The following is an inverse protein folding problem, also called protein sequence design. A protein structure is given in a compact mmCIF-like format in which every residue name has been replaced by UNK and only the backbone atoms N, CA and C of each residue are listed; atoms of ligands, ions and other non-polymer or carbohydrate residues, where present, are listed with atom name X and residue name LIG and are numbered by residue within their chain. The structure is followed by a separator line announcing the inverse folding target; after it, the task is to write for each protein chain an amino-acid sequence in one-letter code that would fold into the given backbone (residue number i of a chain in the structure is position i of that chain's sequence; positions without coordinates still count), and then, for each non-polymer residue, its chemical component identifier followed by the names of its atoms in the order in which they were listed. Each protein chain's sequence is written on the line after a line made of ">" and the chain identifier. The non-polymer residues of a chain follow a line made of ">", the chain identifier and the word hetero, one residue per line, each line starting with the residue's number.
data_IF_822385747799
#
_entry.id   IF_822385747799
#
_cell.length_a   1.000
_cell.length_b   1.000
_cell.length_c   1.000
_cell.angle_alpha   90.00
_cell.angle_beta   90.00
_cell.angle_gamma   90.00
#
_symmetry.space_group_name_H-M   'P 1'
#
loop_
_entity.id
_entity.type
_entity.pdbx_description
1 polymer ?
#
# COMPACT_ATOMS: atom_id res chain seq x y z
N UNK A 1 -23.34 19.62 2.34
CA UNK A 1 -23.33 18.08 1.52
C UNK A 1 -22.69 17.84 3.20
N UNK A 2 -23.08 16.63 3.11
CA UNK A 2 -22.31 16.03 4.35
C UNK A 2 -21.46 14.73 3.92
N UNK A 3 -20.32 14.79 3.93
CA UNK A 3 -19.59 13.84 3.66
C UNK A 3 -18.88 12.49 4.78
N UNK A 4 -19.79 11.37 4.49
CA UNK A 4 -19.19 10.50 5.24
C UNK A 4 -18.06 10.16 4.54
N UNK A 5 -17.07 10.19 5.98
CA UNK A 5 -15.63 10.10 5.87
C UNK A 5 -14.91 8.36 6.42
N UNK A 6 -16.19 7.80 6.85
CA UNK A 6 -15.26 6.94 7.98
C UNK A 6 -16.05 5.14 7.03
N UNK A 7 -14.69 4.33 7.61
CA UNK A 7 -13.67 4.70 7.47
C UNK A 7 -13.82 5.16 5.50
N UNK A 8 -12.97 6.15 4.93
CA UNK A 8 -12.52 6.48 3.89
C UNK A 8 -12.25 5.09 2.55
N UNK A 9 -12.13 5.00 2.13
CA UNK A 9 -11.57 3.62 1.08
C UNK A 9 -10.99 4.40 -0.42
N UNK A 10 -9.39 4.28 -0.20
CA UNK A 10 -8.70 4.71 -1.30
C UNK A 10 -7.88 3.69 -2.33
N UNK A 11 -8.55 3.64 -3.36
CA UNK A 11 -7.94 2.81 -4.19
C UNK A 11 -6.81 3.05 -4.84
N UNK A 12 -5.34 2.47 -4.35
CA UNK A 12 -4.18 3.06 -5.69
C UNK A 12 -3.96 1.59 -6.45
N UNK A 13 -3.97 2.14 -7.90
CA UNK A 13 -3.84 1.04 -9.31
C UNK A 13 -2.61 1.15 -9.37
N UNK A 14 -1.82 0.15 -9.60
CA UNK A 14 -0.48 0.04 -10.34
C UNK A 14 -0.32 -0.80 -11.38
N UNK A 15 0.31 -0.22 -12.48
CA UNK A 15 0.66 -1.13 -14.01
C UNK A 15 1.39 -2.20 -13.21
N UNK A 16 0.74 -3.89 -14.05
CA UNK A 16 1.37 -4.84 -14.45
C UNK A 16 1.18 -5.39 -15.33
N UNK A 17 2.35 -5.80 -15.77
CA UNK A 17 2.31 -6.90 -17.08
C UNK A 17 1.17 -7.02 -18.10
N UNK A 18 0.94 -5.43 -18.19
CA UNK A 18 -0.18 -5.05 -19.31
C UNK A 18 -1.12 -4.85 -18.70
N UNK A 19 -1.79 -5.02 -17.73
CA UNK A 19 -3.16 -5.44 -16.46
C UNK A 19 -2.70 -4.00 -15.64
N UNK A 20 -3.24 -4.18 -14.76
CA UNK A 20 -3.70 -3.15 -13.19
C UNK A 20 -4.53 -4.05 -12.24
N UNK A 21 -3.47 -3.75 -11.92
CA UNK A 21 -3.42 -4.84 -10.29
C UNK A 21 -4.05 -2.76 -9.25
N UNK A 22 -5.16 -3.34 -8.79
CA UNK A 22 -5.65 -2.20 -7.29
C UNK A 22 -5.50 -2.92 -5.97
N UNK A 23 -4.53 -2.31 -5.07
CA UNK A 23 -4.85 -2.13 -3.96
C UNK A 23 -6.47 -1.31 -3.29
N UNK A 24 -6.80 -2.02 -2.81
CA UNK A 24 -8.05 -1.36 -1.63
C UNK A 24 -7.23 -0.70 -0.41
N UNK A 25 -7.10 -0.09 0.20
CA UNK A 25 -6.46 0.49 1.25
C UNK A 25 -8.38 1.56 2.01
N UNK A 26 -7.83 1.00 3.59
CA UNK A 26 -8.52 2.22 4.49
C UNK A 26 -7.84 3.38 4.55
N UNK A 27 -8.48 4.51 4.75
CA UNK A 27 -7.96 5.74 4.99
C UNK A 27 -6.85 5.19 6.26
N UNK A 28 -5.89 5.77 6.18
CA UNK A 28 -4.68 5.72 7.67
C UNK A 28 -5.04 7.33 8.78
N UNK A 29 -5.01 6.81 9.88
CA UNK A 29 -4.74 7.62 10.99
C UNK A 29 -3.22 8.82 10.95
N UNK A 30 -3.24 9.80 11.00
CA UNK A 30 -1.92 10.53 11.60
C UNK A 30 -1.05 9.55 12.20
N UNK A 31 -1.40 9.06 13.30
CA UNK A 31 -0.46 8.29 13.83
C UNK A 31 0.22 7.28 13.37
N UNK A 32 -0.53 6.56 12.55
CA UNK A 32 -0.13 5.18 11.29
C UNK A 32 0.86 6.35 10.15
N UNK A 33 0.46 7.02 9.79
CA UNK A 33 1.40 7.97 8.74
C UNK A 33 2.78 8.71 9.40
N UNK A 34 2.57 8.98 10.89
CA UNK A 34 3.59 9.44 11.73
C UNK A 34 5.02 9.03 11.50
N UNK A 35 4.31 7.33 12.30
CA UNK A 35 5.25 5.88 12.44
C UNK A 35 5.63 5.67 10.88
N UNK A 36 4.92 5.45 9.83
CA UNK A 36 5.78 5.11 8.80
C UNK A 36 6.64 6.08 8.58
N UNK A 37 6.56 7.13 8.75
CA UNK A 37 7.92 8.28 8.37
C UNK A 37 8.92 8.21 9.24
N UNK A 38 8.79 7.81 10.36
CA UNK A 38 10.12 7.37 11.63
C UNK A 38 10.70 6.58 10.97
N UNK A 39 10.14 5.40 10.63
CA UNK A 39 10.28 4.02 10.34
C UNK A 39 11.66 3.78 9.92
N UNK A 40 11.35 5.18 8.13
CA UNK A 40 12.10 5.19 7.35
C UNK A 40 13.56 4.90 7.19
N UNK A 41 14.13 5.66 8.57
CA UNK A 41 15.78 6.33 8.42
C UNK A 41 15.54 5.57 10.06
N UNK A 42 17.17 5.12 9.95
CA UNK A 42 17.18 5.19 11.51
C UNK A 42 18.56 5.16 12.03
N UNK A 43 18.96 6.91 12.97
CA UNK A 43 20.44 6.85 12.44
C UNK A 43 21.28 5.81 13.57
N UNK A 44 22.26 5.11 13.21
CA UNK A 44 22.89 4.35 13.65
C UNK A 44 24.15 5.02 14.89
N UNK A 45 24.54 5.87 13.91
CA UNK A 45 25.98 6.77 14.23
C UNK A 45 25.88 7.98 13.67
N UNK A 46 26.80 8.83 14.04
CA UNK A 46 27.28 9.79 13.39
C UNK A 46 27.68 10.12 12.08
N UNK A 47 26.74 10.50 11.06
CA UNK A 47 27.24 9.90 9.73
C UNK A 47 26.86 8.96 9.08
N UNK A 48 26.09 7.72 10.02
CA UNK A 48 25.72 6.78 9.12
C UNK A 48 23.91 6.26 9.49
N UNK A 49 23.20 6.62 8.47
CA UNK A 49 21.71 6.39 8.38
C UNK A 49 21.71 4.95 7.63
N UNK A 50 20.70 4.29 8.32
CA UNK A 50 20.33 2.99 7.52
C UNK A 50 18.81 3.08 7.16
N UNK A 51 19.07 2.55 6.06
CA UNK A 51 17.84 2.73 5.24
C UNK A 51 16.84 1.87 5.94
N UNK A 52 15.94 1.80 5.78
CA UNK A 52 14.82 0.97 6.02
C UNK A 52 13.50 1.34 5.26
N UNK A 53 13.49 1.88 4.26
CA UNK A 53 12.49 3.01 3.64
C UNK A 53 11.40 1.42 2.82
N UNK A 54 11.94 0.62 2.31
CA UNK A 54 11.16 -0.18 2.01
C UNK A 54 10.50 -1.32 2.87
N UNK A 55 11.42 -1.25 3.84
CA UNK A 55 10.62 -2.50 5.16
C UNK A 55 9.21 -1.63 5.50
N UNK A 56 9.74 -0.03 6.21
CA UNK A 56 8.30 0.91 6.56
C UNK A 56 7.22 0.87 5.38
N UNK A 57 7.71 0.90 4.12
CA UNK A 57 6.62 1.13 3.43
C UNK A 57 5.86 -0.34 3.32
N UNK A 58 6.46 -0.93 3.27
CA UNK A 58 5.20 -2.66 3.25
C UNK A 58 4.98 -2.63 4.38
N UNK A 59 5.09 -2.75 6.21
CA UNK A 59 4.56 -2.55 6.84
C UNK A 59 3.41 -1.43 6.96
N UNK A 60 3.50 -0.47 6.49
CA UNK A 60 2.55 0.47 6.26
C UNK A 60 1.57 0.26 5.55
N UNK A 61 1.72 -0.55 4.88
CA UNK A 61 0.20 -0.82 3.58
C UNK A 61 -0.32 -1.66 4.11
N UNK A 62 0.52 -2.91 4.62
CA UNK A 62 0.07 -4.18 5.75
C UNK A 62 -0.98 -3.84 6.47
N UNK A 63 -0.63 -2.09 7.47
CA UNK A 63 -1.83 -1.88 8.35
C UNK A 63 -2.82 -1.67 7.17
N UNK A 64 -2.64 -1.20 6.31
CA UNK A 64 -4.25 -0.15 5.72
C UNK A 64 -4.59 -0.82 4.59
N UNK A 65 -4.21 -2.22 3.93
CA UNK A 65 -4.31 -3.31 3.07
C UNK A 65 -5.73 -3.56 3.42
N UNK A 66 -6.70 -3.41 2.35
CA UNK A 66 -8.05 -4.34 2.97
C UNK A 66 -8.35 -5.02 2.48
N UNK A 67 -8.15 -5.06 0.64
CA UNK A 67 -8.32 -5.64 -0.30
C UNK A 67 -7.34 -5.75 -1.77
N UNK A 68 -7.59 -6.57 -2.40
CA UNK A 68 -6.77 -6.37 -3.80
C UNK A 68 -7.42 -6.83 -4.86
N UNK A 69 -6.93 -6.66 -6.14
CA UNK A 69 -8.32 -6.26 -7.18
C UNK A 69 -7.13 -6.57 -8.78
N UNK A 70 -7.29 -6.83 -9.67
CA UNK A 70 -7.05 -6.60 -10.96
C UNK A 70 -8.41 -5.90 -11.88
N UNK A 71 -8.13 -4.49 -12.76
CA UNK A 71 -8.91 -3.85 -12.80
C UNK A 71 -8.97 -3.95 -14.89
N UNK A 72 -9.83 -5.24 -15.05
CA UNK A 72 -9.76 -5.37 -15.94
C UNK A 72 -10.65 -4.62 -17.25
N UNK A 73 -10.98 -5.35 -18.60
CA UNK A 73 -11.81 -3.89 -19.38
C UNK A 73 -13.48 -3.86 -18.66
N UNK A 74 -13.76 -5.12 -18.27
CA UNK A 74 -15.23 -5.80 -17.64
C UNK A 74 -15.42 -5.17 -16.32
N UNK A 75 -14.72 -4.76 -15.39
CA UNK A 75 -14.55 -4.43 -13.82
C UNK A 75 -13.11 -4.45 -13.37
N UNK A 76 -13.53 -4.65 -11.73
CA UNK A 76 -12.52 -5.06 -11.18
C UNK A 76 -12.61 -6.60 -10.96
N UNK A 77 -11.86 -7.55 -11.19
CA UNK A 77 -11.69 -8.92 -10.56
C UNK A 77 -10.78 -9.39 -9.88
N UNK A 78 -10.83 -10.78 -9.07
CA UNK A 78 -10.19 -11.41 -8.20
C UNK A 78 -8.61 -11.51 -8.75
N UNK A 79 -7.69 -11.12 -7.37
CA UNK A 79 -6.27 -11.51 -7.94
C UNK A 79 -5.99 -13.30 -7.85
N UNK A 80 -5.75 -13.49 -9.07
CA UNK A 80 -5.32 -15.24 -8.61
C UNK A 80 -4.08 -15.42 -7.96
N UNK A 81 -3.86 -16.47 -6.65
CA UNK A 81 -2.34 -16.55 -6.31
C UNK A 81 -2.01 -18.28 -6.52
N UNK A 82 -1.07 -18.70 -6.88
CA UNK A 82 -0.65 -19.92 -6.52
C UNK A 82 -0.03 -20.54 -5.49
N UNK A 83 -1.26 -20.90 -4.32
CA UNK A 83 -0.73 -21.64 -3.24
C UNK A 83 0.39 -22.17 -2.68
N UNK A 84 1.85 -21.59 -2.10
CA UNK A 84 2.91 -22.41 -2.47
C UNK A 84 3.11 -23.72 -1.74
N UNK A 85 2.07 -23.92 -0.68
CA UNK A 85 1.86 -25.00 0.43
C UNK A 85 1.51 -26.48 -1.17
N UNK A 86 0.31 -25.71 -1.61
CA UNK A 86 -0.13 -27.29 -2.28
C UNK A 86 -0.42 -27.16 -4.66
N UNK A 87 0.28 -25.96 -4.22
CA UNK A 87 0.30 -25.54 -5.90
C UNK A 87 -1.17 -25.41 -6.77
N UNK A 88 -2.02 -25.07 -5.65
CA UNK A 88 -3.46 -24.78 -6.56
C UNK A 88 -3.16 -23.32 -6.43
N UNK A 89 -3.96 -22.87 -7.58
CA UNK A 89 -4.56 -21.78 -8.04
C UNK A 89 -5.81 -21.57 -7.21
N UNK A 90 -5.72 -19.78 -6.61
CA UNK A 90 -7.05 -19.59 -5.42
C UNK A 90 -7.05 -18.00 -5.49
N UNK A 91 -8.13 -17.35 -5.45
CA UNK A 91 -8.45 -16.18 -5.43
C UNK A 91 -7.63 -15.66 -4.06
N UNK A 92 -6.95 -14.75 -3.97
CA UNK A 92 -6.17 -13.91 -3.06
C UNK A 92 -7.18 -12.76 -2.26
N UNK A 93 -7.88 -13.45 -1.54
CA UNK A 93 -8.93 -12.46 -0.84
C UNK A 93 -8.78 -12.38 0.37
N UNK A 94 -9.69 -11.37 1.25
CA UNK A 94 -9.81 -11.11 2.84
C UNK A 94 -10.09 -12.26 3.38
N UNK A 95 -10.89 -13.53 2.60
CA UNK A 95 -11.18 -14.62 3.65
C UNK A 95 -10.29 -15.52 3.83
N UNK A 96 -8.79 -15.63 3.19
CA UNK A 96 -7.76 -16.54 3.04
C UNK A 96 -7.16 -16.03 4.46
N UNK A 97 -6.56 -17.07 5.41
CA UNK A 97 -5.56 -16.70 6.58
C UNK A 97 -4.33 -16.22 5.98
N UNK A 98 -3.96 -14.88 6.76
CA UNK A 98 -2.70 -14.55 6.47
C UNK A 98 -2.30 -14.01 4.85
N UNK A 99 -3.53 -13.60 3.91
CA UNK A 99 -3.70 -13.22 2.46
C UNK A 99 -2.70 -12.12 1.84
N UNK A 100 -2.18 -11.55 3.26
CA UNK A 100 -1.27 -10.41 3.00
C UNK A 100 0.11 -10.69 2.57
N UNK A 101 0.57 -11.63 2.80
CA UNK A 101 1.98 -12.31 2.73
C UNK A 101 2.12 -12.87 1.38
N UNK A 102 0.87 -13.18 0.80
CA UNK A 102 1.08 -13.61 -0.82
C UNK A 102 0.86 -12.09 -1.53
N UNK A 103 0.68 -11.16 -1.21
CA UNK A 103 0.51 -9.51 -1.63
C UNK A 103 2.50 -9.19 -1.87
N UNK A 104 2.34 -8.89 -3.59
CA UNK A 104 3.99 -8.98 -3.94
C UNK A 104 4.62 -7.48 -3.01
N UNK A 105 5.53 -7.39 -2.19
CA UNK A 105 6.38 -6.69 -1.38
C UNK A 105 6.50 -5.40 -2.53
N UNK A 106 6.64 -5.45 -3.73
CA UNK A 106 6.52 -4.58 -4.97
C UNK A 106 5.23 -3.69 -5.16
N UNK A 107 3.80 -4.27 -4.78
CA UNK A 107 3.01 -3.37 -4.59
C UNK A 107 2.56 -2.82 -3.74
N UNK A 108 3.06 -3.22 -2.59
CA UNK A 108 3.19 -2.51 -1.55
C UNK A 108 3.68 -0.86 -1.30
N UNK A 109 5.35 -1.70 -1.39
CA UNK A 109 6.19 -0.36 -1.76
C UNK A 109 5.26 0.69 -2.71
N UNK A 110 5.21 0.29 -4.17
CA UNK A 110 4.69 1.35 -4.85
C UNK A 110 3.19 2.43 -4.16
N UNK A 111 2.20 1.57 -3.82
CA UNK A 111 1.21 1.98 -3.24
C UNK A 111 1.59 3.24 -1.87
N UNK A 112 2.81 2.81 -1.36
CA UNK A 112 3.34 3.50 -0.33
C UNK A 112 3.79 5.32 -0.73
N UNK A 113 4.45 4.52 -1.82
CA UNK A 113 4.97 5.94 -2.65
C UNK A 113 4.25 6.93 -3.28
N UNK A 114 2.92 6.72 -3.49
CA UNK A 114 1.39 7.48 -3.89
C UNK A 114 1.44 8.59 -2.67
N UNK A 115 1.32 7.96 -0.85
CA UNK A 115 1.05 8.73 -0.07
C UNK A 115 2.23 9.80 0.19
N UNK A 116 3.86 8.99 -0.64
CA UNK A 116 4.54 10.09 -0.03
C UNK A 116 4.93 11.16 -1.02
N UNK A 117 4.46 10.79 -1.90
CA UNK A 117 4.14 12.13 -3.32
C UNK A 117 2.73 12.96 -3.39
N UNK A 118 1.92 12.43 -2.55
CA UNK A 118 1.14 13.13 -2.19
C UNK A 118 1.11 14.30 -0.70
N UNK A 119 2.17 13.72 0.27
CA UNK A 119 2.36 14.42 1.04
C UNK A 119 3.77 15.77 0.77
N UNK A 120 4.51 15.05 -0.09
CA UNK A 120 5.13 16.11 -0.94
C UNK A 120 4.54 17.49 -2.06
N UNK A 121 3.57 17.20 -2.35
CA UNK A 121 3.19 18.18 -3.26
C UNK A 121 2.20 18.78 -2.40
N UNK A 122 1.52 18.51 -1.75
CA UNK A 122 0.91 19.44 -0.66
C UNK A 122 1.58 20.36 0.33
N UNK A 123 3.61 19.93 0.56
CA UNK A 123 4.40 20.82 1.06
C UNK A 123 4.37 21.86 0.70
N UNK A 124 5.11 21.30 -0.54
CA UNK A 124 5.50 22.24 -2.16
C UNK A 124 4.25 23.33 -2.45
N UNK A 125 2.96 23.11 -1.85
CA UNK A 125 1.73 24.23 -2.57
C UNK A 125 1.87 24.81 -1.49
N UNK A 126 2.21 24.69 -0.03
CA UNK A 126 1.66 25.31 1.31
C UNK A 126 2.75 26.50 1.14
N UNK A 127 4.09 26.03 0.59
CA UNK A 127 5.37 26.69 0.77
C UNK A 127 5.42 27.76 -0.33
N UNK A 128 4.71 27.62 -1.16
CA UNK A 128 4.52 28.42 -2.29
C UNK A 128 3.96 29.78 -2.46
N UNK A 129 2.33 29.36 -1.15
CA UNK A 129 1.77 30.81 -0.87
C UNK A 129 2.12 31.26 0.41
#
# INVERSE_FOLDING_TARGET
>A
MAININPGIIKVEIPYCGETVVLVLRDYTTEEFCQFQKNRFKFVSPGKVDDHSSQARIEFIETILMDIKVKTKVGEEEVIFTDPATGEEKPLTPSIPNWKKYVQPSFKCAAAMVFEGTSANLEQSILKN
#
